data_IF_940401361330
#
_entry.id   IF_940401361330
#
_cell.length_a   1.000
_cell.length_b   1.000
_cell.length_c   1.000
_cell.angle_alpha   90.00
_cell.angle_beta   90.00
_cell.angle_gamma   90.00
#
_symmetry.space_group_name_H-M   'P 1'
#
loop_
_entity.id
_entity.type
_entity.pdbx_description
1 polymer ?
#
# COMPACT_ATOMS: atom_id res chain seq x y z
N UNK A 1 7.04 16.58 9.55
CA UNK A 1 7.84 14.81 8.56
C UNK A 1 7.34 13.89 9.45
N UNK A 2 6.64 13.33 8.44
CA UNK A 2 5.35 12.28 8.89
C UNK A 2 6.57 11.25 7.81
N UNK A 3 6.57 9.75 8.38
CA UNK A 3 6.78 8.29 7.79
C UNK A 3 5.48 7.81 6.88
N UNK A 4 5.48 7.83 5.41
CA UNK A 4 4.41 7.40 4.56
C UNK A 4 4.92 5.82 4.66
N UNK A 5 4.12 4.94 4.70
CA UNK A 5 4.18 3.29 4.32
C UNK A 5 3.33 3.81 2.61
N UNK A 6 3.34 3.37 1.56
CA UNK A 6 2.85 2.82 0.40
C UNK A 6 2.17 1.45 0.30
N UNK A 7 1.03 0.84 0.30
CA UNK A 7 1.17 -0.54 0.03
C UNK A 7 0.41 -0.27 -1.31
N UNK A 8 0.87 -1.12 -2.40
CA UNK A 8 0.32 -1.53 -3.79
C UNK A 8 -0.19 -2.67 -4.01
N UNK A 9 -1.83 -2.36 -4.23
CA UNK A 9 -2.36 -3.89 -4.50
C UNK A 9 -2.53 -3.71 -6.08
N UNK A 10 -2.02 -4.49 -6.88
CA UNK A 10 -2.23 -4.29 -8.95
C UNK A 10 -2.35 -5.40 -9.33
N UNK A 11 -2.67 -5.79 -10.14
CA UNK A 11 -2.52 -6.98 -11.08
C UNK A 11 -1.73 -6.31 -12.86
N UNK A 12 -1.86 -5.33 -13.06
CA UNK A 12 -1.41 -4.95 -14.26
C UNK A 12 -0.52 -3.75 -14.25
N UNK A 13 -0.03 -3.20 -12.77
CA UNK A 13 1.00 -2.74 -12.64
C UNK A 13 0.58 -0.77 -13.03
N UNK A 14 -0.83 -0.79 -12.86
CA UNK A 14 -1.24 0.92 -12.98
C UNK A 14 -1.21 1.46 -11.43
N UNK A 15 -1.97 1.07 -10.51
CA UNK A 15 -1.61 1.13 -9.31
C UNK A 15 0.13 1.05 -8.68
N UNK A 16 0.81 0.59 -9.31
CA UNK A 16 2.29 0.90 -8.95
C UNK A 16 2.83 2.31 -9.24
N UNK A 17 1.91 2.42 -10.75
CA UNK A 17 2.76 3.44 -11.22
C UNK A 17 2.48 5.21 -10.68
N UNK A 18 1.17 5.05 -10.02
CA UNK A 18 0.37 6.00 -9.22
C UNK A 18 0.98 5.72 -7.97
N UNK A 19 1.97 4.81 -7.34
CA UNK A 19 2.65 4.52 -6.21
C UNK A 19 3.95 5.30 -6.14
N UNK A 20 4.65 5.25 -7.15
CA UNK A 20 5.87 5.33 -7.64
C UNK A 20 6.07 7.12 -8.04
N UNK A 21 4.98 7.41 -8.44
CA UNK A 21 4.60 9.33 -8.67
C UNK A 21 4.78 9.97 -7.23
N UNK A 22 3.76 9.25 -6.59
CA UNK A 22 3.24 9.63 -4.77
C UNK A 22 5.38 9.68 -4.47
N UNK A 23 5.98 8.49 -4.52
CA UNK A 23 7.09 8.12 -3.78
C UNK A 23 8.05 9.39 -4.30
N UNK A 24 7.94 10.08 -5.27
CA UNK A 24 9.00 11.44 -6.06
C UNK A 24 8.28 12.57 -5.52
N UNK A 25 6.73 12.75 -5.10
CA UNK A 25 5.95 13.66 -5.11
C UNK A 25 6.35 14.40 -3.18
N UNK A 26 5.89 12.85 -2.58
CA UNK A 26 5.40 13.33 -1.01
C UNK A 26 7.16 13.79 -0.19
N UNK A 27 8.20 13.25 -0.54
CA UNK A 27 9.24 13.84 -0.08
C UNK A 27 9.80 15.15 -0.73
N UNK A 28 9.32 15.95 -1.44
CA UNK A 28 8.98 17.51 -2.18
C UNK A 28 8.20 18.17 -0.88
N UNK A 29 7.62 17.59 -0.22
CA UNK A 29 6.80 18.11 0.79
C UNK A 29 6.88 17.87 1.95
N UNK A 30 8.44 17.24 2.04
CA UNK A 30 9.17 16.88 3.16
C UNK A 30 8.58 15.61 4.24
N UNK A 31 8.11 15.12 3.87
CA UNK A 31 7.88 13.49 4.09
C UNK A 31 8.72 12.15 3.95
N UNK A 32 8.99 11.18 4.52
CA UNK A 32 10.02 9.94 3.96
C UNK A 32 8.67 9.31 3.44
N UNK A 33 9.14 8.50 2.33
CA UNK A 33 8.40 7.48 1.79
C UNK A 33 8.80 6.27 1.68
N UNK A 34 8.26 5.26 1.88
CA UNK A 34 8.55 3.55 1.75
C UNK A 34 7.61 3.04 0.83
N UNK A 35 7.58 2.62 -0.80
CA UNK A 35 6.41 1.43 -0.80
C UNK A 35 7.00 -0.03 -0.95
N UNK A 36 5.58 -0.35 -0.51
CA UNK A 36 6.12 -2.09 -0.25
C UNK A 36 5.23 -2.66 -1.37
N UNK A 37 5.05 -3.73 -1.92
CA UNK A 37 4.44 -4.12 -2.86
C UNK A 37 4.84 -6.27 -2.65
N UNK A 38 3.98 -6.69 -3.24
CA UNK A 38 3.77 -8.35 -3.79
C UNK A 38 3.73 -9.13 -2.01
N UNK A 39 4.73 -10.16 -2.00
CA UNK A 39 5.15 -10.58 -0.55
C UNK A 39 5.13 -9.93 0.73
N UNK A 40 5.68 -8.49 0.53
CA UNK A 40 5.99 -8.14 1.93
C UNK A 40 4.89 -7.53 2.30
N UNK A 41 3.88 -7.42 1.62
CA UNK A 41 2.48 -6.70 2.71
C UNK A 41 1.44 -7.73 3.27
N UNK A 42 1.86 -9.29 2.95
CA UNK A 42 1.15 -9.68 3.88
C UNK A 42 1.65 -9.51 5.10
N UNK A 43 3.14 -9.50 5.64
CA UNK A 43 3.83 -9.59 6.75
C UNK A 43 4.21 -8.35 7.20
N UNK A 44 3.46 -7.27 6.32
CA UNK A 44 3.79 -5.91 7.13
C UNK A 44 3.05 -5.80 8.66
N UNK A 45 3.95 -5.65 9.02
CA UNK A 45 3.46 -5.00 10.59
C UNK A 45 3.33 -3.23 10.58
N UNK A 46 2.11 -3.04 10.76
CA UNK A 46 1.75 -2.06 11.38
C UNK A 46 2.07 -0.54 12.20
N UNK A 47 2.25 -1.25 13.24
CA UNK A 47 3.12 -0.94 14.45
C UNK A 47 4.35 0.14 14.38
N UNK A 48 3.60 1.49 14.96
CA UNK A 48 5.21 2.95 15.20
C UNK A 48 4.98 3.77 13.32
N UNK A 49 4.05 3.15 12.16
CA UNK A 49 3.80 4.32 10.79
C UNK A 49 2.97 4.90 11.07
N UNK A 50 3.61 6.61 11.27
CA UNK A 50 2.77 7.68 11.00
C UNK A 50 1.19 7.54 10.10
N UNK A 51 1.57 6.97 8.86
CA UNK A 51 0.94 7.28 7.55
C UNK A 51 1.31 6.00 6.89
N UNK A 52 -0.16 5.11 6.62
CA UNK A 52 -0.53 3.97 5.78
C UNK A 52 -1.05 4.63 4.88
N UNK A 53 -0.26 4.54 3.59
CA UNK A 53 -1.53 5.06 2.02
C UNK A 53 -1.56 3.71 1.53
N UNK A 54 -2.37 3.56 1.02
CA UNK A 54 -3.16 2.10 0.17
C UNK A 54 -3.46 2.74 -1.31
N UNK A 55 -2.85 1.96 -2.34
CA UNK A 55 -2.44 2.27 -3.57
C UNK A 55 -3.19 1.11 -4.61
N UNK A 56 -4.55 0.88 -4.53
CA UNK A 56 -5.07 -0.36 -5.05
C UNK A 56 -6.02 0.09 -6.19
N UNK A 57 -5.85 -1.46 -7.33
CA UNK A 57 -6.70 -0.93 -7.90
C UNK A 57 -7.65 -2.19 -7.91
N UNK A 58 -9.30 -2.08 -8.61
CA UNK A 58 -10.24 -3.14 -8.44
C UNK A 58 -9.63 -4.38 -9.62
N UNK A 59 -10.04 -5.66 -9.69
CA UNK A 59 -10.45 -6.49 -10.84
C UNK A 59 -11.67 -7.05 -11.00
N UNK A 60 -12.42 -7.32 -12.43
CA UNK A 60 -13.77 -7.41 -12.67
C UNK A 60 -15.26 -7.00 -11.71
N UNK A 61 -15.52 -7.25 -10.68
CA UNK A 61 -17.11 -7.03 -10.30
C UNK A 61 -16.63 -6.24 -8.70
N UNK A 62 -15.39 -6.26 -8.53
CA UNK A 62 -14.81 -4.39 -7.57
C UNK A 62 -13.93 -5.34 -6.87
N UNK A 63 -13.50 -6.58 -6.77
CA UNK A 63 -12.43 -7.29 -6.55
C UNK A 63 -11.30 -6.72 -5.84
N UNK A 64 -10.53 -7.41 -4.49
CA UNK A 64 -9.05 -6.79 -4.37
C UNK A 64 -8.34 -7.60 -5.18
N UNK A 65 -6.98 -6.58 -5.92
CA UNK A 65 -5.87 -7.92 -6.46
C UNK A 65 -5.25 -8.97 -5.16
N UNK A 66 -4.86 -9.82 -5.96
CA UNK A 66 -4.59 -10.86 -5.50
C UNK A 66 -3.31 -10.55 -4.53
N UNK A 67 -2.73 -9.87 -4.59
CA UNK A 67 -1.66 -9.42 -4.16
C UNK A 67 -1.96 -8.73 -2.64
N UNK A 68 -3.07 -7.89 -2.73
CA UNK A 68 -3.15 -7.10 -1.78
C UNK A 68 -4.33 -8.06 -0.88
N UNK A 69 -5.37 -9.19 -1.41
CA UNK A 69 -6.60 -9.60 -0.38
C UNK A 69 -5.83 -10.38 0.47
N UNK A 70 -4.71 -10.90 0.86
CA UNK A 70 -3.95 -11.37 1.97
C UNK A 70 -4.49 -10.13 3.25
N UNK A 71 -3.47 -9.29 2.91
CA UNK A 71 -3.32 -8.26 3.85
C UNK A 71 -4.99 -7.14 4.18
N UNK A 72 -5.65 -7.37 3.05
CA UNK A 72 -6.73 -7.03 3.58
C UNK A 72 -7.68 -7.72 4.37
N UNK A 73 -7.50 -9.05 4.19
CA UNK A 73 -8.10 -10.41 5.31
C UNK A 73 -7.94 -10.11 6.63
N UNK A 74 -5.95 -10.33 6.69
CA UNK A 74 -5.82 -10.04 8.14
C UNK A 74 -5.97 -8.42 8.79
N UNK A 75 -6.37 -7.35 7.87
CA UNK A 75 -6.87 -6.33 8.66
C UNK A 75 -8.20 -6.92 9.39
N UNK A 76 -9.12 -7.42 8.72
CA UNK A 76 -10.44 -7.30 9.06
C UNK A 76 -10.13 -8.62 9.82
N UNK A 77 -9.78 -9.63 10.33
CA UNK A 77 -9.29 -10.29 11.36
C UNK A 77 -8.78 -9.87 12.62
N UNK A 78 -7.75 -8.61 12.39
CA UNK A 78 -6.54 -8.25 13.50
C UNK A 78 -7.58 -6.96 14.04
N UNK A 79 -7.88 -6.66 13.28
CA UNK A 79 -8.70 -4.82 13.90
C UNK A 79 -7.62 -4.01 14.60
N UNK A 80 -6.89 -4.17 13.58
CA UNK A 80 -5.49 -3.12 14.37
C UNK A 80 -6.15 -1.85 14.59
#
# INVERSE_FOLDING_TARGET
MAHITIIVGTESGNAQMCADYLQDQLPQCGHRVDVVGDADVADLDLAGRDVVLICTSTHGDGELPDNLAPFARRLQDTRP
#
